data_IF_051369989416
#
_entry.id   IF_051369989416
#
_cell.length_a   1.000
_cell.length_b   1.000
_cell.length_c   1.000
_cell.angle_alpha   90.00
_cell.angle_beta   90.00
_cell.angle_gamma   90.00
#
_symmetry.space_group_name_H-M   'P 1'
#
loop_
_entity.id
_entity.type
_entity.pdbx_description
1 polymer ?
#
# COMPACT_ATOMS: atom_id res chain seq x y z
N UNK A 1 -4.01 -11.82 -12.21
CA UNK A 1 -4.56 -11.00 -12.03
C UNK A 1 -5.44 -11.16 -11.09
N UNK A 2 -6.88 -11.23 -11.69
CA UNK A 2 -7.94 -11.46 -11.06
C UNK A 2 -7.74 -13.15 -9.69
N UNK A 3 -7.31 -14.22 -9.64
CA UNK A 3 -6.82 -14.55 -8.55
C UNK A 3 -5.93 -14.04 -7.83
N UNK A 4 -5.19 -13.21 -7.78
CA UNK A 4 -4.73 -12.04 -6.86
C UNK A 4 -5.27 -11.29 -5.79
N UNK A 5 -6.66 -10.69 -6.80
CA UNK A 5 -7.60 -10.00 -6.00
C UNK A 5 -8.49 -10.89 -5.28
N UNK A 6 -9.00 -12.12 -5.75
CA UNK A 6 -9.25 -12.87 -5.11
C UNK A 6 -9.37 -13.47 -3.60
N UNK A 7 -7.87 -13.81 -3.21
CA UNK A 7 -7.50 -13.73 -2.08
C UNK A 7 -7.48 -12.52 -1.08
N UNK A 8 -7.15 -11.63 -1.46
CA UNK A 8 -7.54 -10.18 -1.04
C UNK A 8 -8.44 -9.86 -0.14
N UNK A 9 -9.68 -10.70 -0.40
CA UNK A 9 -10.73 -10.83 0.18
C UNK A 9 -11.17 -10.14 1.47
N UNK A 10 -9.97 -10.64 2.37
CA UNK A 10 -9.86 -10.25 4.26
C UNK A 10 -8.90 -9.41 4.23
N UNK A 11 -8.64 -9.22 5.51
CA UNK A 11 -7.43 -8.60 5.69
C UNK A 11 -6.17 -9.44 5.52
N UNK A 12 -5.32 -8.32 4.95
CA UNK A 12 -3.96 -8.89 4.36
C UNK A 12 -2.90 -7.71 4.66
N UNK A 13 -2.24 -8.65 4.75
CA UNK A 13 -0.79 -7.46 4.40
C UNK A 13 0.38 -8.09 4.08
N UNK A 14 0.47 -6.97 2.68
CA UNK A 14 1.38 -7.11 1.75
C UNK A 14 2.64 -6.23 1.98
N UNK A 15 3.85 -6.97 2.01
CA UNK A 15 5.27 -6.99 2.09
C UNK A 15 5.68 -6.19 0.63
N UNK A 16 6.16 -5.52 0.15
CA UNK A 16 6.14 -5.07 -1.14
C UNK A 16 7.05 -4.24 -1.61
N UNK A 17 8.10 -3.94 -2.69
CA UNK A 17 8.43 -2.73 -3.35
C UNK A 17 7.52 -1.55 -3.92
N UNK A 18 8.03 -0.05 -3.97
CA UNK A 18 7.35 0.15 -4.11
C UNK A 18 6.23 0.57 -5.39
N UNK A 19 6.16 -0.13 -6.42
CA UNK A 19 6.14 -0.55 -7.77
C UNK A 19 4.98 -1.06 -7.28
N UNK A 20 4.69 -2.01 -6.39
CA UNK A 20 3.32 -2.60 -6.21
C UNK A 20 2.11 -1.86 -5.33
N UNK A 21 2.67 -0.70 -4.70
CA UNK A 21 2.20 0.53 -3.67
C UNK A 21 1.56 1.21 -4.79
N UNK A 22 2.12 1.55 -6.20
CA UNK A 22 1.45 2.13 -6.94
C UNK A 22 0.50 1.52 -7.41
N UNK A 23 0.51 0.67 -8.05
CA UNK A 23 -0.54 -0.57 -8.45
C UNK A 23 -1.74 -0.71 -7.75
N UNK A 24 -1.56 -0.56 -6.40
CA UNK A 24 -2.80 -1.11 -5.58
C UNK A 24 -3.16 0.59 -5.54
N UNK A 25 -2.53 1.82 -5.46
CA UNK A 25 -2.95 2.95 -4.95
C UNK A 25 -4.12 3.09 -6.76
N UNK A 26 -3.57 2.57 -7.37
CA UNK A 26 -4.35 3.02 -8.69
C UNK A 26 -5.34 2.38 -8.73
N UNK A 27 -5.40 1.33 -8.45
CA UNK A 27 -6.47 -0.15 -8.69
C UNK A 27 -7.21 0.18 -6.99
N UNK A 28 -7.49 1.00 -6.12
CA UNK A 28 -7.91 1.11 -5.05
C UNK A 28 -8.68 2.74 -5.39
N UNK A 29 -7.85 3.38 -5.51
CA UNK A 29 -8.21 4.73 -5.18
C UNK A 29 -8.65 5.44 -6.14
N UNK A 30 -8.64 4.82 -7.51
CA UNK A 30 -8.67 5.17 -8.81
C UNK A 30 -7.69 6.69 -9.62
N UNK A 31 -6.82 6.19 -9.18
CA UNK A 31 -5.79 7.92 -9.62
C UNK A 31 -5.08 7.00 -10.38
N UNK A 32 -5.25 8.16 -11.65
CA UNK A 32 -4.66 8.12 -13.38
C UNK A 32 -3.24 7.38 -13.19
N UNK A 33 -2.80 6.75 -14.26
CA UNK A 33 -1.58 5.72 -14.13
C UNK A 33 -0.33 7.09 -14.34
N UNK A 34 -0.60 8.02 -15.16
CA UNK A 34 0.53 9.31 -15.23
C UNK A 34 1.21 9.51 -13.80
N UNK A 35 -0.11 9.98 -12.69
CA UNK A 35 0.31 10.37 -11.40
C UNK A 35 1.01 9.40 -10.72
N UNK A 36 0.03 7.89 -10.58
CA UNK A 36 0.92 7.02 -10.10
C UNK A 36 2.27 6.68 -10.07
N UNK A 37 2.90 6.62 -11.69
CA UNK A 37 3.72 6.36 -12.27
C UNK A 37 5.14 7.52 -11.41
N UNK A 38 4.54 8.54 -11.72
CA UNK A 38 5.43 10.28 -11.31
C UNK A 38 5.11 10.22 -9.47
N UNK A 39 4.56 9.64 -8.79
CA UNK A 39 4.52 9.87 -7.54
C UNK A 39 5.87 8.71 -6.65
N UNK A 40 6.30 9.22 -5.73
CA UNK A 40 7.15 8.81 -5.44
C UNK A 40 6.75 8.16 -4.09
N UNK A 41 6.70 6.44 -3.93
CA UNK A 41 6.23 6.12 -2.80
C UNK A 41 7.24 5.69 -1.71
N UNK A 42 6.44 6.44 -0.56
CA UNK A 42 7.35 6.62 0.98
C UNK A 42 8.09 5.72 1.02
N UNK A 43 9.10 5.54 1.77
CA UNK A 43 10.07 4.57 2.35
C UNK A 43 9.63 4.20 3.85
N UNK A 44 9.22 2.62 4.69
CA UNK A 44 9.12 2.91 6.05
C UNK A 44 8.02 3.89 5.89
N UNK A 45 6.52 2.97 5.69
CA UNK A 45 5.32 3.36 5.89
C UNK A 45 4.49 2.01 5.26
N UNK A 46 3.29 2.57 6.31
CA UNK A 46 2.12 1.20 5.96
C UNK A 46 1.25 2.30 5.56
N UNK A 47 0.79 1.62 4.44
CA UNK A 47 -0.39 2.35 3.11
C UNK A 47 -1.60 1.30 3.97
N UNK A 48 -2.70 1.69 4.57
CA UNK A 48 -3.80 1.38 4.77
C UNK A 48 -4.77 1.48 4.14
N UNK A 49 -5.29 0.54 2.96
CA UNK A 49 -6.80 0.55 1.97
C UNK A 49 -7.58 0.09 2.66
N UNK A 50 -9.27 1.24 2.97
CA UNK A 50 -10.08 1.18 3.40
C UNK A 50 -11.39 1.55 2.82
N UNK A 51 -12.39 0.93 2.46
CA UNK A 51 -13.19 1.76 1.62
C UNK A 51 -12.81 2.08 0.51
N UNK A 52 -11.98 1.85 -0.47
CA UNK A 52 -11.62 2.31 -1.43
C UNK A 52 -10.28 3.67 -0.96
N UNK A 53 -10.30 3.78 0.25
CA UNK A 53 -9.33 5.22 0.41
C UNK A 53 -8.07 4.56 0.69
N UNK A 54 -6.61 5.06 0.69
CA UNK A 54 -5.42 4.99 1.56
C UNK A 54 -5.40 5.59 2.62
N UNK A 55 -4.85 5.99 3.81
CA UNK A 55 -3.79 6.12 4.76
C UNK A 55 -2.80 5.49 5.01
N UNK A 56 -1.66 6.61 4.85
CA UNK A 56 -0.37 6.30 4.89
C UNK A 56 -0.03 6.68 6.78
N UNK A 57 0.65 5.84 6.81
CA UNK A 57 0.84 5.69 8.46
C UNK A 57 2.66 5.15 8.47
N UNK A 58 3.27 6.68 9.36
CA UNK A 58 4.75 6.05 9.57
C UNK A 58 4.97 4.67 10.03
N UNK A 59 6.16 3.95 9.37
CA UNK A 59 6.14 2.57 9.94
C UNK A 59 7.11 2.88 11.29
N UNK A 60 6.69 3.38 12.47
CA UNK A 60 7.73 3.39 13.49
C UNK A 60 8.18 1.80 14.31
N UNK A 61 9.35 1.39 14.14
CA UNK A 61 9.79 0.64 14.91
C UNK A 61 9.92 0.49 16.11
N UNK A 62 8.59 -0.30 17.20
CA UNK A 62 8.36 -0.21 18.06
C UNK A 62 9.10 -1.67 18.50
N UNK A 63 9.88 -2.49 18.25
CA UNK A 63 10.88 -3.76 18.98
C UNK A 63 11.89 -3.28 19.18
N UNK A 64 12.41 -1.92 19.00
CA UNK A 64 13.86 -1.62 19.03
C UNK A 64 13.50 -0.34 20.41
N UNK A 65 12.17 0.02 20.51
CA UNK A 65 12.19 0.83 22.33
C UNK A 65 11.64 -0.12 22.97
N UNK A 66 11.92 -1.48 23.40
CA UNK A 66 11.51 -2.26 24.47
C UNK A 66 13.15 -2.99 24.88
N UNK A 67 14.04 -1.63 24.21
CA UNK A 67 15.53 -2.49 24.96
C UNK A 67 16.03 -1.59 25.64
#
# INVERSE_FOLDING_TARGET
MLDFARELTQHAVVVAHGGVLRVLRHLVEGVERDQVVSWPPPQGAVAHFVRGRMTLYSATNTWDSVG
#
